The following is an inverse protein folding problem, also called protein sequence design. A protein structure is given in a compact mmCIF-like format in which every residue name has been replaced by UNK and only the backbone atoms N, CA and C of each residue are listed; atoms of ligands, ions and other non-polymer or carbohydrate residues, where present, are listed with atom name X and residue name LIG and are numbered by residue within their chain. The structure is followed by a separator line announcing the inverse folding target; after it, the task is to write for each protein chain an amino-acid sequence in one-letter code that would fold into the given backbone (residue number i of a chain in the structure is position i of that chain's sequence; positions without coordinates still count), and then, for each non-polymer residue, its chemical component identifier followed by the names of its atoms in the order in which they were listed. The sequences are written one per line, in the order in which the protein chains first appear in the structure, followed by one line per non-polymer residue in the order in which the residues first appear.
data_IF_731023225938
#
_entry.id   IF_731023225938
#
_cell.length_a   1.000
_cell.length_b   1.000
_cell.length_c   1.000
_cell.angle_alpha   90.00
_cell.angle_beta   90.00
_cell.angle_gamma   90.00
#
_symmetry.space_group_name_H-M   'P 1'
#
loop_
_entity.id
_entity.type
_entity.pdbx_description
1 polymer ?
#
# COMPACT_ATOMS: atom_id res chain seq x y z
N UNK A 1 -49.53 -13.31 -16.24
CA UNK A 1 -48.83 -12.96 -14.81
C UNK A 1 -47.14 -13.18 -14.61
N UNK A 2 -47.30 -11.25 -14.67
CA UNK A 2 -45.72 -11.07 -14.90
C UNK A 2 -45.98 -9.68 -13.47
N UNK A 3 -44.76 -9.95 -13.05
CA UNK A 3 -44.38 -8.96 -11.76
C UNK A 3 -43.97 -9.97 -10.71
N UNK A 4 -42.91 -10.86 -10.49
CA UNK A 4 -42.22 -11.64 -9.09
C UNK A 4 -40.74 -12.21 -9.97
N UNK A 5 -39.69 -11.19 -10.60
CA UNK A 5 -38.77 -11.94 -10.76
C UNK A 5 -37.95 -10.37 -11.09
N UNK A 6 -38.11 -9.33 -10.21
CA UNK A 6 -37.29 -8.24 -10.62
C UNK A 6 -36.81 -7.49 -9.29
N UNK A 7 -36.93 -8.95 -8.11
CA UNK A 7 -36.55 -8.41 -6.66
C UNK A 7 -35.27 -8.80 -5.96
N UNK A 8 -34.74 -9.64 -6.68
CA UNK A 8 -33.40 -10.12 -6.63
C UNK A 8 -31.69 -9.34 -6.04
N UNK A 9 -32.08 -7.95 -6.90
CA UNK A 9 -30.97 -7.27 -7.48
C UNK A 9 -30.73 -6.14 -6.97
N UNK A 10 -30.75 -5.96 -5.92
CA UNK A 10 -30.82 -4.30 -4.70
C UNK A 10 -29.98 -4.76 -3.59
N UNK A 11 -29.63 -5.54 -3.47
CA UNK A 11 -29.04 -5.72 -1.96
C UNK A 11 -27.42 -6.12 -1.64
N UNK A 12 -26.89 -6.45 -3.06
CA UNK A 12 -25.23 -6.33 -2.72
C UNK A 12 -24.41 -5.19 -3.16
N UNK A 13 -25.20 -3.44 -3.18
CA UNK A 13 -24.83 -2.47 -3.08
C UNK A 13 -24.26 -1.90 -2.59
N UNK A 14 -24.22 -2.02 -1.22
CA UNK A 14 -23.76 -2.19 -0.27
C UNK A 14 -21.99 -1.94 0.11
N UNK A 15 -21.39 -1.69 -1.37
CA UNK A 15 -19.71 -1.76 -1.44
C UNK A 15 -19.58 -0.55 -1.10
N UNK A 16 -19.10 -0.77 0.66
CA UNK A 16 -18.03 0.44 0.93
C UNK A 16 -18.90 1.95 0.40
N UNK A 17 -19.55 2.34 1.07
CA UNK A 17 -19.65 3.96 1.11
C UNK A 17 -18.70 3.81 2.86
N UNK A 18 -17.84 4.42 2.76
CA UNK A 18 -16.71 4.23 3.75
C UNK A 18 -17.74 5.78 4.94
N UNK A 19 -18.13 5.24 5.81
CA UNK A 19 -18.79 6.80 6.94
C UNK A 19 -19.03 7.69 6.34
N UNK A 20 -19.97 8.46 5.83
CA UNK A 20 -19.20 9.97 5.80
C UNK A 20 -19.15 10.48 6.55
N UNK A 21 -17.41 10.60 6.78
CA UNK A 21 -17.11 10.76 8.25
C UNK A 21 -17.16 13.12 7.84
N UNK A 22 -17.79 13.30 8.79
CA UNK A 22 -18.39 14.77 8.52
C UNK A 22 -17.13 15.43 8.23
N UNK A 23 -18.04 16.37 7.48
CA UNK A 23 -16.77 17.23 6.58
C UNK A 23 -15.46 17.85 7.50
N UNK A 24 -14.36 17.46 7.83
CA UNK A 24 -13.38 17.61 8.30
C UNK A 24 -12.83 18.91 8.43
N UNK A 25 -12.34 19.44 9.86
CA UNK A 25 -12.20 20.51 10.00
C UNK A 25 -10.46 20.84 9.78
N UNK A 26 -10.09 20.48 9.93
CA UNK A 26 -8.45 20.45 10.18
C UNK A 26 -7.93 19.64 8.79
N UNK A 27 -7.33 20.31 7.98
CA UNK A 27 -5.69 19.84 7.19
C UNK A 27 -4.83 19.26 8.18
N UNK A 28 -4.51 17.90 8.31
CA UNK A 28 -3.50 17.01 9.08
C UNK A 28 -2.39 16.75 8.01
N UNK A 29 -2.49 16.86 6.57
CA UNK A 29 -1.40 16.74 5.65
C UNK A 29 0.26 16.49 5.95
N UNK A 30 0.59 17.37 6.95
CA UNK A 30 1.80 17.15 7.32
C UNK A 30 2.22 16.30 8.07
N UNK A 31 1.08 16.30 9.47
CA UNK A 31 1.50 14.76 9.78
C UNK A 31 1.43 13.57 8.91
N UNK A 32 0.13 13.65 7.93
CA UNK A 32 0.45 11.95 7.30
C UNK A 32 1.11 12.01 6.39
N UNK A 33 1.69 13.09 6.10
CA UNK A 33 3.47 13.15 5.19
C UNK A 33 4.57 13.36 5.71
N UNK A 34 4.58 13.27 7.14
CA UNK A 34 5.82 12.85 8.21
C UNK A 34 5.70 11.51 8.00
N UNK A 35 4.53 10.77 8.30
CA UNK A 35 4.47 9.05 8.21
C UNK A 35 4.96 8.92 6.71
N UNK A 36 4.57 9.24 5.81
CA UNK A 36 4.69 8.78 4.77
C UNK A 36 5.97 8.85 3.99
N UNK A 37 6.83 9.96 4.69
CA UNK A 37 8.30 10.19 3.88
C UNK A 37 9.17 9.17 4.83
N UNK A 38 8.90 9.11 5.97
CA UNK A 38 9.60 8.58 6.79
C UNK A 38 9.44 6.62 6.59
N UNK A 39 8.46 6.46 5.90
CA UNK A 39 8.33 5.04 4.89
C UNK A 39 9.05 5.33 4.20
N UNK A 40 8.74 6.16 3.19
CA UNK A 40 9.51 6.39 1.86
C UNK A 40 10.96 6.19 1.91
N UNK A 41 11.67 7.09 3.18
CA UNK A 41 13.07 7.02 3.58
C UNK A 41 13.47 5.44 3.40
N UNK A 42 12.19 4.53 4.37
CA UNK A 42 13.32 3.16 5.08
C UNK A 42 12.91 2.08 3.31
N UNK A 43 11.67 2.30 2.54
CA UNK A 43 11.79 1.97 1.63
C UNK A 43 13.17 1.95 0.34
N UNK A 44 13.63 3.21 0.98
CA UNK A 44 14.89 3.65 0.41
C UNK A 44 16.32 2.90 0.40
N UNK A 45 16.18 2.30 1.13
CA UNK A 45 17.00 1.74 2.28
C UNK A 45 16.91 0.03 2.15
N UNK A 46 15.73 -0.21 2.20
CA UNK A 46 15.68 -1.87 2.09
C UNK A 46 15.56 -1.92 1.33
N UNK A 47 14.75 -1.42 -0.48
CA UNK A 47 15.18 -1.79 -1.61
C UNK A 47 16.13 -1.84 -2.42
N UNK A 48 17.41 -0.86 -2.21
CA UNK A 48 18.65 -1.37 -2.68
C UNK A 48 19.38 -2.35 -2.05
N UNK A 49 19.44 -2.31 0.12
CA UNK A 49 19.95 -3.33 0.20
C UNK A 49 19.52 -4.63 -0.95
N UNK A 50 18.09 -5.13 -0.75
CA UNK A 50 17.51 -6.33 -1.29
C UNK A 50 18.03 -6.55 -3.11
N UNK A 51 18.21 -5.30 -3.91
CA UNK A 51 18.97 -5.16 -4.86
C UNK A 51 20.45 -5.36 -4.92
N UNK A 52 20.96 -5.14 -4.19
CA UNK A 52 22.72 -5.35 -4.09
C UNK A 52 23.30 -6.55 -3.84
N UNK A 53 21.97 -7.23 -3.07
CA UNK A 53 22.31 -8.69 -2.77
C UNK A 53 22.00 -9.72 -3.75
N UNK A 54 20.66 -9.48 -4.48
CA UNK A 54 20.58 -9.92 -6.11
C UNK A 54 21.91 -9.88 -6.91
N UNK A 55 21.97 -8.69 -7.11
CA UNK A 55 23.54 -8.31 -8.14
C UNK A 55 24.71 -9.23 -7.56
N UNK A 56 24.51 -9.20 -6.15
CA UNK A 56 26.26 -10.13 -5.16
C UNK A 56 26.39 -11.29 -5.67
N UNK A 57 24.99 -11.82 -6.21
CA UNK A 57 24.67 -13.38 -5.74
C UNK A 57 24.88 -13.57 -3.89
N UNK A 58 24.35 -13.15 -3.51
CA UNK A 58 24.31 -12.98 -1.79
C UNK A 58 22.48 -13.02 -1.29
N UNK A 59 21.90 -13.22 -2.11
CA UNK A 59 20.25 -13.18 -1.89
C UNK A 59 20.07 -14.71 -1.37
N UNK A 60 19.62 -15.02 -0.18
CA UNK A 60 18.91 -16.03 0.17
C UNK A 60 18.38 -15.91 1.53
N UNK A 61 17.64 -16.86 1.77
CA UNK A 61 16.59 -16.70 2.85
C UNK A 61 17.05 -15.89 3.96
N UNK A 62 17.82 -16.12 4.42
CA UNK A 62 18.27 -14.81 5.77
C UNK A 62 18.95 -13.81 5.19
N UNK A 63 19.02 -13.36 4.60
CA UNK A 63 19.68 -12.48 4.05
C UNK A 63 18.70 -11.59 3.65
N UNK A 64 17.73 -11.94 2.36
CA UNK A 64 16.02 -11.32 1.86
C UNK A 64 15.23 -11.72 3.08
N UNK A 65 15.67 -12.53 4.06
CA UNK A 65 13.95 -12.62 4.79
C UNK A 65 14.52 -11.55 6.14
N UNK A 66 15.80 -10.73 6.28
CA UNK A 66 15.66 -9.60 7.15
C UNK A 66 15.66 -8.56 6.46
N UNK A 67 15.44 -8.26 5.11
CA UNK A 67 15.15 -7.06 4.56
C UNK A 67 13.94 -7.30 4.44
N UNK A 68 12.77 -8.31 4.32
CA UNK A 68 11.46 -8.41 4.26
C UNK A 68 10.80 -8.37 5.39
N UNK A 69 11.42 -8.76 6.65
CA UNK A 69 10.87 -8.46 7.70
C UNK A 69 11.11 -6.88 8.79
N UNK A 70 12.02 -6.57 8.05
CA UNK A 70 12.13 -4.59 8.16
C UNK A 70 10.95 -4.38 7.64
N UNK A 71 11.08 -4.16 6.36
CA UNK A 71 9.68 -3.51 5.37
C UNK A 71 8.47 -3.93 6.07
N UNK A 72 7.97 -5.06 6.39
CA UNK A 72 7.07 -5.59 6.97
C UNK A 72 6.71 -5.00 8.58
N UNK A 73 7.83 -4.38 8.69
CA UNK A 73 8.00 -4.21 10.47
C UNK A 73 7.38 -1.98 9.91
N UNK A 74 8.31 -1.67 8.55
CA UNK A 74 7.89 -0.26 8.38
C UNK A 74 5.75 -0.21 7.93
N UNK A 75 5.76 -0.95 7.07
CA UNK A 75 5.00 -0.61 6.73
C UNK A 75 3.65 -1.06 8.19
N UNK A 76 3.95 -2.15 8.65
CA UNK A 76 2.98 -1.70 9.92
C UNK A 76 3.03 -1.15 11.28
N UNK A 77 4.05 -0.17 11.20
CA UNK A 77 4.26 1.40 11.91
C UNK A 77 3.69 2.28 11.12
N UNK A 78 4.12 2.50 10.11
CA UNK A 78 3.39 3.23 9.01
C UNK A 78 1.90 3.26 9.38
N UNK A 79 1.04 2.00 9.10
CA UNK A 79 -0.25 1.63 9.62
C UNK A 79 -1.03 2.24 10.37
N UNK A 80 -0.28 1.59 11.66
CA UNK A 80 -0.74 2.08 13.01
C UNK A 80 -0.42 3.67 13.45
N UNK A 81 0.75 3.91 12.51
CA UNK A 81 0.96 5.55 12.71
C UNK A 81 -0.19 6.51 12.49
N UNK A 82 -0.30 5.95 10.96
CA UNK A 82 -1.75 7.11 10.34
C UNK A 82 -2.91 6.59 10.87
N UNK A 83 -3.17 4.99 11.31
CA UNK A 83 -4.36 4.93 11.79
C UNK A 83 -4.87 5.86 13.33
N UNK A 84 -3.81 6.81 13.91
CA UNK A 84 -3.66 7.59 14.39
C UNK A 84 -3.55 8.88 14.52
N UNK A 85 -3.90 9.12 13.40
CA UNK A 85 -3.71 10.64 12.57
C UNK A 85 -5.29 11.08 12.49
N UNK A 86 -6.11 11.73 12.68
CA UNK A 86 -7.42 12.57 12.49
C UNK A 86 -7.54 12.33 11.34
N UNK A 87 -8.92 12.16 10.45
CA UNK A 87 -8.94 12.34 9.46
C UNK A 87 -8.55 13.48 8.66
N UNK A 88 -8.10 13.85 7.60
CA UNK A 88 -7.69 15.32 6.62
C UNK A 88 -8.64 15.81 6.17
N UNK A 89 -8.68 16.72 6.50
CA UNK A 89 -9.55 17.54 5.05
C UNK A 89 -8.97 18.19 4.04
N UNK A 90 -7.96 17.60 4.10
CA UNK A 90 -6.99 17.67 2.68
C UNK A 90 -6.41 18.70 2.44
N UNK A 91 -5.79 18.97 1.11
CA UNK A 91 -5.36 20.11 0.64
C UNK A 91 -4.94 20.06 -1.02
N UNK A 92 -5.28 20.86 -1.83
CA UNK A 92 -4.68 20.74 -3.29
C UNK A 92 -3.94 22.38 -3.90
N UNK A 93 -3.87 23.30 -2.48
CA UNK A 93 -3.06 24.60 -3.08
C UNK A 93 -1.90 24.54 -1.74
N UNK A 94 -2.09 23.85 -0.72
CA UNK A 94 -0.95 24.36 0.22
C UNK A 94 -0.29 22.99 0.56
N UNK A 95 1.41 23.32 0.29
CA UNK A 95 2.31 21.78 0.13
C UNK A 95 1.98 21.23 1.96
N UNK A 96 2.28 19.98 2.23
CA UNK A 96 2.13 18.89 1.43
C UNK A 96 0.79 18.94 1.40
N UNK A 97 0.45 18.63 -0.13
CA UNK A 97 -1.04 18.41 -0.99
C UNK A 97 -1.51 17.39 -0.79
N UNK A 98 -2.27 16.68 -1.10
CA UNK A 98 -3.00 15.62 -1.80
C UNK A 98 -1.86 14.54 -2.40
N UNK A 99 -1.93 15.10 -3.65
CA UNK A 99 -1.62 14.12 -5.05
C UNK A 99 0.09 14.84 -4.31
N UNK A 100 0.31 14.83 -3.68
CA UNK A 100 2.09 15.01 -3.30
C UNK A 100 2.15 13.80 -2.65
N UNK A 101 1.46 13.59 -1.03
CA UNK A 101 1.62 12.07 -0.26
C UNK A 101 1.16 11.51 -1.43
N UNK A 102 0.00 10.85 -1.74
CA UNK A 102 -0.31 10.22 -2.84
C UNK A 102 0.61 9.52 -3.52
N UNK A 103 1.67 10.80 -4.44
CA UNK A 103 2.67 10.44 -5.47
C UNK A 103 4.03 9.44 -4.58
N UNK A 104 4.05 9.98 -3.34
CA UNK A 104 5.27 9.22 -2.45
C UNK A 104 4.62 7.93 -1.89
N UNK A 105 3.41 7.63 -1.53
CA UNK A 105 2.96 6.80 -1.26
C UNK A 105 2.90 5.42 -2.62
N UNK A 106 2.72 5.91 -3.72
CA UNK A 106 2.84 5.03 -4.80
C UNK A 106 3.74 5.43 -5.16
N UNK A 107 5.42 5.65 -4.92
CA UNK A 107 6.35 5.56 -5.50
C UNK A 107 6.76 4.36 -4.50
N UNK A 108 6.57 4.68 -3.31
CA UNK A 108 6.56 3.26 -2.33
C UNK A 108 6.41 1.85 -2.59
N UNK A 109 5.12 2.10 -3.46
CA UNK A 109 4.59 0.58 -3.47
C UNK A 109 5.09 -0.11 -4.85
N UNK A 110 5.79 0.92 -5.33
CA UNK A 110 6.18 0.85 -6.96
C UNK A 110 7.82 0.59 -6.87
N UNK A 111 8.56 0.77 -5.33
CA UNK A 111 9.90 0.26 -5.46
C UNK A 111 9.87 -0.75 -4.79
N UNK A 112 8.59 -1.53 -3.61
CA UNK A 112 8.37 -2.67 -3.32
C UNK A 112 8.10 -3.64 -4.83
N UNK A 113 7.72 -3.37 -5.45
CA UNK A 113 6.65 -3.98 -6.84
C UNK A 113 8.31 -4.46 -7.19
N UNK A 114 9.03 -3.54 -7.94
CA UNK A 114 10.27 -3.67 -8.70
C UNK A 114 11.31 -4.37 -7.97
N UNK A 115 11.76 -4.24 -6.76
CA UNK A 115 12.33 -4.64 -5.95
C UNK A 115 12.49 -6.17 -5.47
N UNK A 116 11.33 -6.65 -5.16
CA UNK A 116 10.68 -7.60 -4.59
C UNK A 116 10.53 -8.65 -6.50
N UNK A 117 10.46 -8.30 -7.82
CA UNK A 117 10.22 -8.78 -9.05
C UNK A 117 11.48 -9.90 -9.35
N UNK A 118 12.88 -9.64 -8.92
CA UNK A 118 14.03 -10.39 -9.33
C UNK A 118 13.99 -11.41 -8.46
N UNK A 119 12.88 -11.95 -7.60
CA UNK A 119 13.41 -12.88 -6.32
C UNK A 119 12.81 -14.15 -6.80
N UNK A 120 13.33 -15.29 -7.02
CA UNK A 120 12.39 -16.62 -7.23
C UNK A 120 13.34 -17.39 -6.25
N UNK A 121 12.16 -18.53 -6.32
CA UNK A 121 12.47 -19.49 -5.22
C UNK A 121 13.77 -20.50 -5.14
N UNK A 122 14.14 -20.28 -6.80
CA UNK A 122 15.46 -20.71 -6.96
C UNK A 122 16.69 -20.11 -6.28
N UNK A 123 16.34 -18.80 -5.89
CA UNK A 123 17.68 -17.72 -5.07
C UNK A 123 17.33 -17.56 -3.65
N UNK A 124 15.84 -17.70 -3.61
CA UNK A 124 15.35 -17.40 -2.33
C UNK A 124 14.06 -18.26 -2.13
N UNK A 125 14.05 -19.43 -1.65
CA UNK A 125 13.11 -20.77 -1.08
C UNK A 125 12.07 -20.50 -0.90
N UNK A 126 11.85 -19.59 0.11
CA UNK A 126 11.02 -18.94 1.06
C UNK A 126 10.14 -17.84 0.75
N UNK A 127 10.48 -16.90 -0.38
CA UNK A 127 10.20 -15.59 -1.00
C UNK A 127 9.12 -15.48 -1.25
N UNK A 128 8.00 -16.30 -1.57
CA UNK A 128 6.33 -16.52 -1.38
C UNK A 128 5.70 -16.48 -0.21
N UNK A 129 6.46 -17.15 1.00
CA UNK A 129 5.74 -17.39 2.42
C UNK A 129 6.13 -15.59 2.54
N UNK A 130 7.34 -15.16 2.72
CA UNK A 130 7.94 -13.89 3.08
C UNK A 130 6.96 -12.43 2.03
N UNK A 131 6.75 -12.79 1.47
CA UNK A 131 5.95 -11.98 0.35
C UNK A 131 4.44 -11.61 0.71
N UNK A 132 3.93 -13.55 1.27
CA UNK A 132 2.36 -13.09 1.94
C UNK A 132 2.56 -12.64 3.05
N UNK A 133 3.66 -12.85 3.93
CA UNK A 133 3.49 -11.78 5.31
C UNK A 133 3.64 -10.55 5.22
N UNK A 134 4.00 -10.05 4.31
CA UNK A 134 4.16 -8.51 3.98
C UNK A 134 2.94 -7.72 3.23
N UNK A 135 2.39 -8.82 2.62
CA UNK A 135 0.83 -8.58 2.00
C UNK A 135 -0.09 -7.86 2.59
N UNK A 136 -0.19 -8.50 3.43
CA UNK A 136 -1.04 -7.86 5.09
C UNK A 136 -0.55 -6.42 5.70
N UNK A 137 0.12 -6.04 5.62
CA UNK A 137 1.01 -4.99 6.07
C UNK A 137 1.35 -3.84 5.21
N UNK A 138 1.70 -3.84 3.69
CA UNK A 138 1.52 -3.27 2.40
C UNK A 138 -0.31 -3.22 2.82
N UNK A 139 -1.39 -3.46 2.52
CA UNK A 139 -2.31 -3.72 2.83
C UNK A 139 -3.57 -2.56 3.62
N UNK A 140 -2.81 -3.21 4.91
CA UNK A 140 -3.08 -1.88 6.27
C UNK A 140 -2.70 -0.72 6.02
N UNK A 141 -1.23 -0.62 5.67
CA UNK A 141 -0.76 0.43 5.15
C UNK A 141 -1.87 1.58 4.29
N UNK A 142 -2.02 1.19 2.85
CA UNK A 142 -3.04 1.68 2.15
C UNK A 142 -4.34 2.19 2.75
N UNK A 143 -5.00 1.41 3.56
CA UNK A 143 -6.16 1.27 3.69
C UNK A 143 -5.90 2.35 5.04
N UNK A 144 -4.90 2.49 5.91
CA UNK A 144 -4.94 3.91 7.05
C UNK A 144 -4.52 4.90 5.88
N UNK A 145 -3.75 4.61 4.97
CA UNK A 145 -4.08 6.11 4.42
C UNK A 145 -5.00 6.52 3.52
N UNK A 146 -6.33 6.08 3.27
CA UNK A 146 -7.09 5.95 2.40
C UNK A 146 -8.08 6.55 3.55
N UNK A 147 -8.18 5.85 4.57
CA UNK A 147 -8.87 6.29 6.08
C UNK A 147 -8.47 7.73 6.02
N UNK A 148 -7.48 8.12 6.85
CA UNK A 148 -6.83 9.45 6.69
C UNK A 148 -7.11 10.20 5.83
N UNK A 149 -6.24 10.24 4.76
CA UNK A 149 -6.64 11.31 3.82
C UNK A 149 -7.79 10.53 2.65
N UNK A 150 -8.67 10.90 2.66
CA UNK A 150 -9.90 10.28 1.66
C UNK A 150 -9.50 10.44 0.12
N UNK A 151 -9.55 9.55 -0.39
CA UNK A 151 -9.43 9.51 -1.70
C UNK A 151 -7.90 9.59 -2.39
N UNK A 152 -6.74 9.83 -1.50
CA UNK A 152 -5.31 9.11 -2.02
C UNK A 152 -5.12 8.08 -2.69
N UNK A 153 -6.41 7.24 -2.26
CA UNK A 153 -5.90 5.61 -3.12
C UNK A 153 -6.28 6.26 -4.98
N UNK A 154 -6.86 7.17 -5.32
CA UNK A 154 -7.26 7.11 -6.62
C UNK A 154 -6.08 7.14 -7.35
N UNK A 155 -5.42 8.46 -7.28
CA UNK A 155 -4.27 8.54 -7.93
C UNK A 155 -3.31 7.21 -7.85
N UNK A 156 -2.69 7.04 -6.41
CA UNK A 156 -2.11 5.92 -6.28
C UNK A 156 -2.35 4.42 -7.26
N UNK A 157 -3.91 4.24 -7.52
CA UNK A 157 -4.08 3.51 -7.86
C UNK A 157 -3.62 3.22 -9.45
N UNK A 158 -4.18 4.61 -10.13
CA UNK A 158 -3.45 4.90 -10.94
C UNK A 158 -1.81 4.75 -11.78
N UNK A 159 -1.25 5.00 -10.73
CA UNK A 159 0.36 5.24 -10.59
C UNK A 159 0.94 3.97 -10.81
N UNK A 160 -0.25 2.72 -10.28
CA UNK A 160 0.35 1.63 -9.80
C UNK A 160 -0.35 0.62 -11.07
N UNK A 161 -0.65 0.95 -12.17
CA UNK A 161 -1.26 0.16 -13.47
C UNK A 161 -0.59 -0.56 -13.68
N UNK A 162 1.12 -0.86 -14.04
CA UNK A 162 2.18 -0.79 -14.05
C UNK A 162 2.80 -2.53 -13.04
N UNK A 163 2.65 -1.57 -12.28
CA UNK A 163 2.99 -3.06 -11.01
C UNK A 163 1.83 -3.60 -10.38
N UNK A 164 0.94 -3.35 -10.55
CA UNK A 164 -0.34 -4.48 -10.42
C UNK A 164 -0.16 -6.10 -11.13
N UNK A 165 0.74 -5.92 -12.10
CA UNK A 165 0.81 -7.13 -12.80
C UNK A 165 1.35 -8.22 -11.14
N UNK A 166 3.08 -7.59 -11.12
CA UNK A 166 3.51 -8.32 -9.75
C UNK A 166 2.68 -8.43 -8.94
N UNK A 167 2.06 -7.56 -8.54
CA UNK A 167 1.42 -8.11 -7.06
C UNK A 167 0.24 -8.88 -7.39
N UNK A 168 -0.31 -9.20 -8.54
CA UNK A 168 -1.46 -10.08 -8.52
C UNK A 168 -0.64 -11.59 -8.83
N UNK A 169 0.62 -11.93 -9.90
CA UNK A 169 1.40 -12.81 -9.78
C UNK A 169 2.59 -13.95 -8.74
N UNK A 170 2.23 -12.41 -7.65
CA UNK A 170 3.10 -12.58 -6.10
C UNK A 170 2.08 -13.30 -5.17
N UNK A 171 0.95 -13.30 -5.51
CA UNK A 171 -0.67 -13.45 -4.68
C UNK A 171 -0.62 -12.38 -3.14
N UNK A 172 -0.47 -11.50 -4.14
CA UNK A 172 -0.97 -9.89 -2.83
C UNK A 172 -1.94 -9.15 -3.00
N UNK A 173 -2.93 -10.39 -2.95
CA UNK A 173 -4.23 -10.20 -2.58
C UNK A 173 -5.15 -9.31 -2.07
N UNK A 174 -4.68 -8.72 -0.91
CA UNK A 174 -4.95 -8.04 0.03
C UNK A 174 -4.81 -6.65 -0.32
N UNK A 175 -3.17 -6.40 -0.59
CA UNK A 175 -3.25 -5.07 -1.51
C UNK A 175 -3.34 -4.76 -2.35
N UNK A 176 -3.56 -5.65 -4.05
CA UNK A 176 -4.30 -5.58 -4.45
C UNK A 176 -5.79 -4.69 -4.68
N UNK A 177 -6.05 -5.62 -3.43
CA UNK A 177 -7.70 -5.10 -3.18
C UNK A 177 -7.78 -3.90 -2.38
N UNK A 178 -7.02 -3.74 -1.81
CA UNK A 178 -6.83 -2.34 -0.64
C UNK A 178 -6.54 -0.81 -1.60
N UNK A 179 -6.09 -1.47 -3.07
CA UNK A 179 -5.27 -0.08 -3.97
C UNK A 179 -6.84 0.00 -4.75
N UNK A 180 -7.57 -1.00 -4.97
CA UNK A 180 -8.66 -0.90 -5.47
C UNK A 180 -8.75 -1.66 -6.81
N UNK A 181 -7.66 -2.61 -6.82
CA UNK A 181 -7.61 -3.50 -8.32
C UNK A 181 -8.90 -4.60 -8.34
#
# INVERSE_FOLDING_TARGET
MLFASLLTLVVASTALASPLQGRQANNTNVAINQIVDALDESIHINIPNILTLQASHKANDSTIGEQINDLTTVFRVAAQDLSNIPVSSGSTTVVPRNDDISITFATVLSLVASGLSGLTTAVVPDVVSMVQTLDPQVAAAALALNTTLPGSLKLVHTMMLDARQFLIDEDMTQTVAAIGF
#
